data_IF_972575106216
#
_entry.id   IF_972575106216
#
_cell.length_a   1.000
_cell.length_b   1.000
_cell.length_c   1.000
_cell.angle_alpha   90.00
_cell.angle_beta   90.00
_cell.angle_gamma   90.00
#
_symmetry.space_group_name_H-M   'P 1'
#
loop_
_entity.id
_entity.type
_entity.pdbx_description
1 polymer ?
#
# COMPACT_ATOMS: atom_id res chain seq x y z
N UNK A 1 -88.61 1.29 20.10
CA UNK A 1 -87.36 2.37 21.06
C UNK A 1 -86.10 2.48 20.70
N UNK A 2 -85.79 3.73 20.30
CA UNK A 2 -84.26 4.44 20.13
C UNK A 2 -83.17 3.57 18.68
N UNK A 3 -83.30 4.61 18.25
CA UNK A 3 -82.38 4.15 17.26
C UNK A 3 -81.12 4.39 17.23
N UNK A 4 -80.20 3.80 17.11
CA UNK A 4 -78.27 4.00 16.89
C UNK A 4 -77.79 4.25 15.46
N UNK A 5 -77.37 5.55 15.38
CA UNK A 5 -76.86 6.49 14.64
C UNK A 5 -75.78 5.62 14.06
N UNK A 6 -75.43 4.48 13.21
CA UNK A 6 -73.80 3.81 12.39
C UNK A 6 -73.17 4.96 12.36
N UNK A 7 -72.27 5.95 12.61
CA UNK A 7 -71.76 7.02 11.45
C UNK A 7 -70.39 6.02 10.39
N UNK A 8 -70.63 6.05 9.30
CA UNK A 8 -70.01 5.25 8.13
C UNK A 8 -68.30 5.70 8.32
N UNK A 9 -67.41 5.04 8.42
CA UNK A 9 -66.16 5.92 7.96
C UNK A 9 -65.58 4.86 6.88
N UNK A 10 -65.11 6.13 6.15
CA UNK A 10 -64.82 5.54 4.22
C UNK A 10 -63.38 5.95 4.52
N UNK A 11 -62.87 4.58 4.46
CA UNK A 11 -61.79 4.47 4.39
C UNK A 11 -60.83 4.20 2.65
N UNK A 12 -60.21 6.15 2.58
CA UNK A 12 -59.77 6.11 1.56
C UNK A 12 -58.56 5.37 1.39
N UNK A 13 -58.67 4.44 0.26
CA UNK A 13 -57.10 3.68 -0.13
C UNK A 13 -56.29 4.53 -0.68
N UNK A 14 -55.01 5.12 0.45
CA UNK A 14 -54.47 6.00 -0.46
C UNK A 14 -53.32 4.91 -0.94
N UNK A 15 -52.91 4.46 -2.13
CA UNK A 15 -52.02 4.05 -3.18
C UNK A 15 -50.58 4.79 -2.71
N UNK A 16 -49.80 4.65 -1.51
CA UNK A 16 -48.68 5.55 -1.20
C UNK A 16 -47.45 4.42 -2.29
N UNK A 17 -46.64 5.76 -3.38
CA UNK A 17 -46.08 5.51 -4.45
C UNK A 17 -45.21 5.35 -3.61
N UNK A 18 -44.62 4.23 -3.39
CA UNK A 18 -43.20 3.77 -2.83
C UNK A 18 -42.13 4.57 -3.33
N UNK A 19 -42.23 5.77 -3.52
CA UNK A 19 -40.68 6.44 -4.71
C UNK A 19 -39.33 5.90 -4.05
N UNK A 20 -38.85 4.96 -4.59
CA UNK A 20 -37.84 4.23 -4.32
C UNK A 20 -36.36 5.20 -4.53
N UNK A 21 -35.84 5.70 -3.26
CA UNK A 21 -34.65 6.47 -3.21
C UNK A 21 -33.31 5.74 -3.59
N UNK A 22 -33.19 5.59 -4.88
CA UNK A 22 -31.95 5.00 -5.13
C UNK A 22 -30.84 5.69 -4.71
N UNK A 23 -30.98 5.55 -3.31
CA UNK A 23 -29.78 6.28 -2.60
C UNK A 23 -28.28 5.65 -3.45
N UNK A 24 -27.76 6.72 -3.96
CA UNK A 24 -26.65 6.96 -4.73
C UNK A 24 -25.54 6.53 -3.57
N UNK A 25 -24.72 4.83 -3.33
CA UNK A 25 -24.10 4.57 -2.61
C UNK A 25 -22.82 5.55 -3.36
N UNK A 26 -22.62 6.62 -2.69
CA UNK A 26 -21.81 7.69 -2.48
C UNK A 26 -20.63 6.66 -1.69
N UNK A 27 -19.52 6.39 -2.58
CA UNK A 27 -18.55 5.89 -2.40
C UNK A 27 -17.27 6.62 -1.55
N UNK A 28 -17.93 7.27 -0.93
CA UNK A 28 -17.29 8.29 0.34
C UNK A 28 -16.21 7.68 0.92
N UNK A 29 -15.45 8.20 1.20
CA UNK A 29 -14.23 8.13 2.00
C UNK A 29 -13.54 6.43 1.57
N UNK A 30 -12.23 6.20 0.89
CA UNK A 30 -11.06 6.05 0.69
C UNK A 30 -11.11 6.98 2.00
N UNK A 31 -10.72 6.31 3.47
CA UNK A 31 -9.70 7.36 3.96
C UNK A 31 -8.41 6.99 3.19
N UNK A 32 -7.84 7.99 3.23
CA UNK A 32 -6.82 8.33 2.61
C UNK A 32 -6.19 7.86 4.15
N UNK A 33 -5.73 6.54 4.16
CA UNK A 33 -4.81 6.45 5.48
C UNK A 33 -3.42 7.24 5.52
N UNK A 34 -3.64 7.45 6.94
CA UNK A 34 -2.80 8.46 7.09
C UNK A 34 -1.63 8.31 6.69
N UNK A 35 -0.87 9.74 5.79
CA UNK A 35 0.57 9.24 5.60
C UNK A 35 1.31 8.76 7.00
N UNK A 36 1.82 7.66 7.23
CA UNK A 36 2.74 7.22 8.23
C UNK A 36 3.36 8.10 8.54
N UNK A 37 3.53 9.40 9.40
CA UNK A 37 4.75 9.58 9.56
C UNK A 37 5.29 8.83 10.96
N UNK A 38 6.65 8.21 10.03
CA UNK A 38 6.80 7.13 11.23
C UNK A 38 7.42 7.56 12.61
N UNK A 39 6.47 6.82 13.54
CA UNK A 39 7.50 7.92 15.12
C UNK A 39 8.41 7.72 15.17
N UNK A 40 9.06 8.55 15.59
CA UNK A 40 10.22 9.58 16.18
C UNK A 40 10.75 8.89 17.60
N UNK A 41 11.80 7.79 17.52
CA UNK A 41 12.16 7.32 18.90
C UNK A 41 13.70 7.63 18.77
N UNK A 42 13.92 8.59 19.58
CA UNK A 42 16.03 8.94 19.74
C UNK A 42 16.02 10.03 18.40
N UNK A 43 15.01 10.60 17.56
CA UNK A 43 15.98 10.66 16.28
C UNK A 43 15.56 9.48 15.30
N UNK A 44 15.20 8.72 15.19
CA UNK A 44 15.56 7.34 14.45
C UNK A 44 13.96 7.67 13.77
N UNK A 45 13.20 7.82 13.07
CA UNK A 45 11.60 7.30 12.42
C UNK A 45 11.84 5.72 12.16
N UNK A 46 10.29 5.57 12.91
CA UNK A 46 10.29 4.32 12.71
C UNK A 46 9.01 3.73 12.03
N UNK A 47 9.27 3.18 10.75
CA UNK A 47 8.15 2.71 9.52
C UNK A 47 7.87 1.48 9.68
N UNK A 48 6.49 0.99 9.91
CA UNK A 48 6.11 -0.66 9.47
C UNK A 48 5.41 -0.21 8.09
N UNK A 49 5.95 -1.75 7.03
CA UNK A 49 4.96 -1.94 6.28
C UNK A 49 4.24 -3.39 6.33
N UNK A 50 3.07 -3.00 6.60
CA UNK A 50 2.49 -4.46 6.23
C UNK A 50 2.63 -4.92 4.37
N UNK A 51 2.85 -6.15 4.36
CA UNK A 51 2.72 -6.85 2.80
C UNK A 51 1.11 -7.17 2.98
N UNK A 52 0.45 -7.47 1.83
CA UNK A 52 -0.73 -8.25 2.29
C UNK A 52 -0.88 -9.10 0.20
N UNK A 53 -1.82 -9.54 0.02
CA UNK A 53 -2.39 -10.38 -1.31
C UNK A 53 -2.34 -8.84 -2.10
N UNK A 54 -1.36 -8.65 -3.14
CA UNK A 54 -1.55 -7.46 -3.76
C UNK A 54 -1.88 -6.39 -3.50
N UNK A 55 -1.18 -6.26 -2.42
CA UNK A 55 -0.91 -4.61 -1.52
C UNK A 55 -0.34 -4.65 -0.63
N UNK A 56 0.22 -2.94 -0.01
CA UNK A 56 0.99 -2.44 0.84
C UNK A 56 0.20 -2.19 1.77
N UNK A 57 0.58 -2.23 2.87
CA UNK A 57 -0.12 -0.80 3.83
C UNK A 57 0.98 0.29 4.82
N UNK A 58 1.17 1.25 4.82
CA UNK A 58 0.47 2.09 3.77
C UNK A 58 1.21 1.58 2.61
N UNK A 59 0.84 2.50 1.20
CA UNK A 59 0.38 2.41 0.08
C UNK A 59 1.53 4.01 -0.37
N UNK A 60 1.98 4.40 0.47
CA UNK A 60 2.74 5.61 0.32
C UNK A 60 3.48 6.40 1.48
N UNK A 61 4.73 6.92 1.41
CA UNK A 61 5.56 7.73 2.33
C UNK A 61 6.15 8.84 1.74
N UNK A 62 6.43 9.56 3.30
CA UNK A 62 7.34 10.85 2.79
C UNK A 62 8.31 11.05 3.57
N UNK A 63 9.62 10.92 2.73
CA UNK A 63 10.70 10.85 3.41
C UNK A 63 11.50 12.23 3.50
N UNK A 64 12.24 13.28 4.34
CA UNK A 64 13.35 14.03 3.91
C UNK A 64 14.77 13.26 3.62
N UNK A 65 15.46 13.69 2.99
CA UNK A 65 16.97 13.44 2.90
C UNK A 65 17.77 13.65 4.40
N UNK A 66 18.88 12.61 4.53
CA UNK A 66 19.33 12.70 5.94
C UNK A 66 18.08 12.36 6.71
N UNK A 67 16.87 12.21 6.88
CA UNK A 67 16.35 11.38 8.01
C UNK A 67 16.96 9.78 8.14
N UNK A 68 16.88 9.87 9.65
CA UNK A 68 17.08 8.41 9.52
C UNK A 68 16.08 7.49 10.20
N UNK A 69 16.16 6.74 9.65
CA UNK A 69 14.79 5.31 9.36
C UNK A 69 14.88 4.16 9.37
N UNK A 70 14.40 3.76 10.72
CA UNK A 70 14.33 1.82 10.87
C UNK A 70 13.06 1.87 10.25
N UNK A 71 12.46 0.85 9.25
CA UNK A 71 11.90 0.07 8.63
C UNK A 71 11.90 -1.05 8.90
N UNK A 72 10.42 -1.18 9.44
CA UNK A 72 9.76 -3.07 9.41
C UNK A 72 9.14 -3.47 8.35
N UNK A 73 9.40 -4.48 7.74
CA UNK A 73 8.35 -5.46 6.78
C UNK A 73 8.04 -6.38 7.58
N UNK A 74 7.11 -6.35 7.18
CA UNK A 74 5.91 -8.03 7.97
C UNK A 74 4.94 -8.32 7.10
N UNK A 75 4.88 -9.38 6.57
CA UNK A 75 4.04 -10.26 5.79
C UNK A 75 2.94 -10.55 6.49
N UNK A 76 1.63 -9.96 5.93
CA UNK A 76 0.49 -10.32 6.85
C UNK A 76 -0.53 -11.07 6.12
N UNK A 77 0.21 -11.50 4.82
CA UNK A 77 -0.65 -11.98 3.59
C UNK A 77 -1.24 -13.24 4.58
N UNK A 78 -2.60 -13.87 4.63
CA UNK A 78 -3.10 -14.78 4.75
C UNK A 78 -3.98 -16.07 3.35
N UNK A 79 -3.14 -16.13 2.20
CA UNK A 79 -3.67 -16.65 1.19
C UNK A 79 -3.53 -18.29 1.57
N UNK A 80 -4.22 -19.02 0.57
CA UNK A 80 -4.03 -20.56 0.54
C UNK A 80 -3.86 -21.30 -1.01
N UNK A 81 -2.66 -21.10 -0.96
CA UNK A 81 -1.61 -21.16 -0.54
C UNK A 81 -0.88 -20.22 0.07
N UNK A 82 -0.12 -20.00 0.84
CA UNK A 82 0.53 -18.80 0.92
C UNK A 82 1.41 -18.40 0.19
N UNK A 83 1.32 -17.25 -0.16
CA UNK A 83 2.22 -16.97 -1.25
C UNK A 83 3.41 -15.67 -0.32
N UNK A 84 4.58 -15.66 -0.38
CA UNK A 84 5.75 -14.71 -0.23
C UNK A 84 5.69 -13.67 -1.12
N UNK A 85 5.88 -12.66 -0.15
CA UNK A 85 5.50 -11.13 -0.77
C UNK A 85 7.62 -10.53 -1.03
N UNK A 86 7.11 -9.56 -1.55
CA UNK A 86 8.96 -8.56 -1.85
C UNK A 86 8.42 -7.40 -1.70
N UNK A 87 9.36 -6.91 -0.86
CA UNK A 87 9.80 -5.36 -0.66
C UNK A 87 10.88 -4.76 -1.44
N UNK A 88 11.04 -3.98 -2.12
CA UNK A 88 11.91 -3.69 -3.41
C UNK A 88 11.43 -2.11 -3.52
N UNK A 89 12.61 -1.21 -3.13
CA UNK A 89 11.93 0.04 -4.02
C UNK A 89 12.97 0.32 -5.02
N UNK A 90 12.50 1.34 -5.81
CA UNK A 90 13.42 1.94 -7.20
C UNK A 90 12.78 2.61 -7.83
N UNK A 91 12.85 2.78 -9.27
CA UNK A 91 12.68 3.80 -10.69
C UNK A 91 12.58 3.16 -12.00
N UNK A 92 11.80 3.48 -12.61
CA UNK A 92 12.01 3.59 -13.95
C UNK A 92 11.88 1.86 -14.10
N UNK A 93 10.52 1.51 -13.99
CA UNK A 93 10.28 -0.11 -14.16
C UNK A 93 11.02 -0.98 -15.17
N UNK A 94 11.58 -1.61 -15.44
CA UNK A 94 11.80 -2.79 -16.36
C UNK A 94 10.83 -3.47 -16.29
N UNK A 95 10.18 -3.86 -18.06
CA UNK A 95 9.68 -4.93 -18.14
C UNK A 95 10.36 -6.12 -19.24
N UNK A 96 9.59 -7.08 -19.07
CA UNK A 96 9.93 -8.35 -20.19
C UNK A 96 8.60 -8.26 -21.38
N UNK A 97 9.14 -9.13 -22.13
CA UNK A 97 7.80 -9.52 -22.78
C UNK A 97 7.88 -10.87 -22.53
N UNK A 98 6.51 -11.19 -22.37
CA UNK A 98 6.57 -12.68 -22.28
C UNK A 98 6.58 -13.96 -23.06
N UNK A 99 6.83 -13.13 -24.73
CA UNK A 99 6.66 -14.02 -25.71
C UNK A 99 5.87 -14.22 -26.32
N UNK A 100 4.71 -14.07 -25.94
CA UNK A 100 3.48 -14.12 -26.48
C UNK A 100 2.52 -12.93 -27.17
N UNK A 101 2.11 -12.95 -28.19
CA UNK A 101 1.42 -11.84 -29.29
C UNK A 101 0.37 -11.68 -28.50
N UNK A 102 0.02 -9.84 -28.09
CA UNK A 102 -0.45 -9.18 -27.35
C UNK A 102 -0.55 -9.58 -25.76
N UNK A 103 0.26 -10.14 -25.32
CA UNK A 103 0.44 -10.45 -24.05
C UNK A 103 1.01 -8.70 -23.25
N UNK A 104 0.39 -8.45 -21.65
CA UNK A 104 1.13 -7.41 -21.19
C UNK A 104 2.63 -7.86 -21.03
N UNK A 105 3.63 -6.90 -20.79
CA UNK A 105 5.01 -7.16 -20.41
C UNK A 105 5.09 -7.19 -18.84
N UNK A 106 5.83 -8.48 -18.50
CA UNK A 106 5.73 -8.56 -17.42
C UNK A 106 6.59 -7.52 -16.38
N UNK A 107 6.43 -6.70 -15.13
CA UNK A 107 7.13 -5.95 -14.61
C UNK A 107 8.13 -6.87 -13.64
N UNK A 108 9.70 -6.94 -14.16
CA UNK A 108 10.63 -7.57 -13.42
C UNK A 108 11.60 -6.87 -12.71
N UNK A 109 11.35 -5.59 -12.26
CA UNK A 109 12.33 -5.21 -11.16
C UNK A 109 12.29 -3.11 -11.67
N UNK A 110 13.32 -2.91 -11.08
CA UNK A 110 13.82 -1.71 -11.39
C UNK A 110 14.86 -1.40 -12.00
N UNK A 111 15.19 -0.45 -12.88
CA UNK A 111 16.36 -0.24 -14.08
C UNK A 111 17.21 0.80 -12.51
N UNK A 112 16.76 1.15 -11.49
CA UNK A 112 17.37 2.37 -10.40
C UNK A 112 17.37 1.72 -9.56
N UNK A 113 17.85 0.80 -8.15
CA UNK A 113 17.88 0.28 -6.99
C UNK A 113 17.67 2.16 -6.30
N UNK A 114 16.65 2.11 -4.73
CA UNK A 114 16.86 3.38 -4.00
C UNK A 114 17.99 3.08 -3.47
N UNK A 115 18.37 1.86 -3.00
CA UNK A 115 20.01 1.69 -1.90
C UNK A 115 20.79 1.38 -2.31
N UNK A 116 20.97 1.26 -3.92
CA UNK A 116 22.69 1.31 -4.72
C UNK A 116 23.13 2.55 -3.98
N UNK A 117 24.46 2.03 -3.32
CA UNK A 117 25.05 2.79 -2.73
C UNK A 117 25.18 3.58 -1.28
N UNK A 118 23.78 2.95 -0.64
CA UNK A 118 23.71 3.53 0.38
C UNK A 118 23.76 2.61 1.45
N UNK A 119 24.26 2.89 2.52
CA UNK A 119 24.82 1.87 3.99
C UNK A 119 23.08 1.59 4.69
N UNK A 120 23.24 0.05 4.61
CA UNK A 120 22.08 -0.47 5.17
C UNK A 120 22.66 -1.12 6.84
N UNK A 121 21.92 -0.88 7.81
CA UNK A 121 22.26 -1.76 8.87
C UNK A 121 21.21 -2.84 9.26
N UNK A 122 21.21 -4.15 9.67
CA UNK A 122 20.56 -4.80 9.52
C UNK A 122 21.07 -6.21 10.21
N UNK A 123 20.33 -6.75 11.27
CA UNK A 123 21.09 -7.83 12.54
C UNK A 123 22.58 -7.48 12.85
N UNK A 124 22.69 -6.26 12.80
CA UNK A 124 23.95 -5.92 13.35
C UNK A 124 25.10 -5.42 13.02
N UNK A 125 24.51 -5.70 11.27
CA UNK A 125 25.62 -5.26 10.52
C UNK A 125 25.31 -4.01 9.45
N UNK A 126 26.35 -3.38 9.28
CA UNK A 126 26.17 -2.54 8.57
C UNK A 126 27.20 -2.10 7.12
N UNK A 127 26.64 -1.85 6.05
CA UNK A 127 27.01 -2.28 4.75
C UNK A 127 26.32 -1.95 3.70
N UNK A 128 26.94 -1.11 2.28
CA UNK A 128 25.88 -1.20 1.12
C UNK A 128 25.42 -3.08 0.78
N UNK A 129 24.33 -2.90 0.50
CA UNK A 129 23.78 -4.22 -0.06
C UNK A 129 23.16 -3.76 -1.82
N UNK A 130 24.09 -4.18 -2.80
CA UNK A 130 23.76 -4.14 -4.33
C UNK A 130 21.97 -4.81 -4.34
N UNK A 131 21.68 -4.05 -4.76
CA UNK A 131 19.63 -4.60 -5.69
C UNK A 131 19.19 -4.77 -4.17
N UNK A 132 18.96 -3.85 -3.10
CA UNK A 132 18.46 -4.62 -1.79
C UNK A 132 17.38 -4.61 -2.04
N UNK A 133 16.37 -6.13 -2.15
CA UNK A 133 15.40 -6.40 -1.44
C UNK A 133 15.18 -6.92 -0.45
N UNK A 134 13.69 -7.05 0.61
CA UNK A 134 13.24 -8.05 1.43
C UNK A 134 11.96 -9.03 1.06
N UNK A 135 12.55 -10.32 0.91
CA UNK A 135 11.41 -11.40 0.43
C UNK A 135 11.36 -11.90 1.45
N UNK A 136 10.00 -12.04 2.12
CA UNK A 136 9.29 -12.87 3.36
C UNK A 136 8.14 -14.00 3.00
N UNK A 137 8.06 -14.87 3.78
CA UNK A 137 6.91 -15.61 3.82
C UNK A 137 6.12 -15.10 4.51
N UNK A 138 4.79 -15.68 4.82
CA UNK A 138 3.50 -15.17 5.50
C UNK A 138 3.94 -15.59 7.12
N UNK A 139 3.37 -13.89 7.99
CA UNK A 139 4.14 -14.27 9.30
C UNK A 139 5.45 -13.72 9.16
N UNK A 140 6.58 -13.62 8.77
CA UNK A 140 8.25 -13.83 8.80
C UNK A 140 7.81 -11.93 8.71
N UNK A 141 9.16 -11.01 9.61
CA UNK A 141 9.20 -9.53 9.81
C UNK A 141 10.39 -9.14 9.41
N UNK A 142 11.06 -8.02 8.73
CA UNK A 142 12.59 -8.25 8.69
C UNK A 142 12.58 -6.49 8.98
N UNK A 143 13.35 -6.16 9.99
CA UNK A 143 13.77 -4.73 10.27
C UNK A 143 14.99 -4.37 9.66
N UNK A 144 15.15 -2.94 9.46
CA UNK A 144 16.59 -2.46 9.07
C UNK A 144 16.88 -1.36 8.80
N UNK A 145 18.01 -0.25 9.26
CA UNK A 145 17.54 1.30 9.39
C UNK A 145 18.78 1.82 8.41
N UNK A 146 18.52 2.52 7.68
CA UNK A 146 19.28 3.70 7.12
C UNK A 146 19.41 5.60 7.22
N UNK A 147 20.05 5.84 6.54
CA UNK A 147 19.56 7.38 6.39
C UNK A 147 19.60 7.37 4.88
N UNK A 148 18.33 7.92 4.40
CA UNK A 148 17.69 9.04 3.78
C UNK A 148 18.59 9.38 2.47
N UNK A 149 19.10 8.93 1.76
CA UNK A 149 20.10 9.00 0.94
C UNK A 149 19.84 10.70 0.19
N UNK A 150 20.83 11.63 -0.61
CA UNK A 150 20.02 12.72 -1.17
C UNK A 150 19.85 12.38 -2.59
N UNK A 151 18.61 11.54 -2.95
CA UNK A 151 18.65 11.33 -3.91
C UNK A 151 16.82 11.85 -3.92
N UNK A 152 16.41 13.13 -3.91
CA UNK A 152 15.19 13.70 -3.97
C UNK A 152 14.51 13.20 -5.21
N UNK A 153 12.78 13.17 -4.98
CA UNK A 153 12.14 12.68 -6.37
C UNK A 153 11.16 11.74 -6.02
N UNK A 154 10.52 11.25 -6.71
CA UNK A 154 9.16 10.04 -6.43
C UNK A 154 10.55 8.65 -6.45
N UNK A 155 9.72 7.87 -5.91
CA UNK A 155 10.13 6.26 -6.05
C UNK A 155 8.99 5.53 -5.69
N UNK A 156 8.91 4.38 -5.87
CA UNK A 156 8.17 3.39 -6.00
C UNK A 156 8.74 2.27 -5.07
N UNK A 157 8.14 1.34 -4.54
CA UNK A 157 8.25 0.10 -3.79
C UNK A 157 7.31 -1.28 -4.39
N UNK A 158 7.69 -2.58 -4.53
CA UNK A 158 6.70 -3.10 -4.92
C UNK A 158 7.28 -4.64 -5.08
N UNK A 159 6.79 -5.47 -5.45
CA UNK A 159 6.55 -6.91 -5.61
C UNK A 159 6.51 -7.40 -6.64
N UNK A 160 7.70 -8.11 -7.34
CA UNK A 160 8.50 -8.51 -8.63
C UNK A 160 8.17 -10.30 -8.60
N UNK A 161 7.59 -10.87 -7.27
CA UNK A 161 8.26 -12.14 -7.30
C UNK A 161 6.29 -12.82 -8.18
N UNK A 162 6.40 -14.22 -8.90
CA UNK A 162 5.68 -15.11 -9.80
C UNK A 162 5.80 -14.42 -11.14
N UNK A 163 7.50 -14.09 -11.42
CA UNK A 163 7.75 -13.13 -12.84
C UNK A 163 6.29 -11.93 -12.88
N UNK A 164 6.50 -11.05 -11.86
CA UNK A 164 6.30 -9.82 -11.62
C UNK A 164 4.47 -10.06 -11.74
N UNK A 165 3.78 -10.92 -11.69
CA UNK A 165 2.19 -10.49 -11.39
C UNK A 165 1.95 -10.08 -9.92
N UNK A 166 2.64 -9.92 -8.94
CA UNK A 166 2.15 -9.39 -7.70
C UNK A 166 2.79 -8.29 -8.38
N UNK A 167 2.67 -7.49 -8.59
CA UNK A 167 3.07 -6.06 -9.47
C UNK A 167 1.90 -5.94 -10.45
N UNK A 168 1.35 -6.43 -11.06
CA UNK A 168 0.84 -6.21 -12.14
C UNK A 168 -0.47 -6.29 -11.54
N UNK A 169 -0.91 -7.16 -10.59
CA UNK A 169 -2.19 -7.28 -9.76
C UNK A 169 -2.26 -6.15 -8.59
N UNK A 170 -1.48 -5.18 -8.67
CA UNK A 170 -1.51 -3.73 -8.07
C UNK A 170 -0.48 -3.75 -6.47
N UNK A 171 0.56 -4.48 -6.79
CA UNK A 171 1.32 -4.62 -5.32
C UNK A 171 2.20 -4.06 -5.59
N UNK A 172 1.79 -2.41 -5.21
CA UNK A 172 2.89 -1.10 -5.44
C UNK A 172 2.85 -0.20 -4.30
N UNK A 173 3.18 0.71 -4.27
CA UNK A 173 3.49 1.73 -3.67
C UNK A 173 4.68 3.11 -3.99
N UNK A 174 4.30 4.09 -3.13
CA UNK A 174 5.29 5.31 -3.52
C UNK A 174 6.03 5.88 -2.39
N UNK A 175 6.94 6.18 -2.49
CA UNK A 175 7.74 7.03 -1.48
C UNK A 175 7.94 8.57 -2.22
N UNK A 176 8.01 9.78 -1.53
CA UNK A 176 8.76 11.49 -1.35
C UNK A 176 9.26 11.25 -0.68
N UNK A 177 10.54 11.43 -1.56
CA UNK A 177 11.62 12.06 -0.93
C UNK A 177 12.01 13.39 -1.22
N UNK A 178 11.70 14.16 -0.41
CA UNK A 178 11.85 15.71 0.16
C UNK A 178 13.36 16.06 0.17
N UNK A 179 13.80 17.09 -0.04
CA UNK A 179 15.23 17.31 0.62
C UNK A 179 15.14 17.68 2.03
N UNK A 180 16.52 17.78 2.25
CA UNK A 180 16.67 17.99 3.69
C UNK A 180 15.84 19.32 4.39
N UNK A 181 15.01 19.17 5.59
CA UNK A 181 14.95 20.27 5.88
C UNK A 181 15.95 21.14 6.44
N UNK A 182 15.65 22.29 5.89
CA UNK A 182 16.71 23.29 6.70
C UNK A 182 16.59 23.14 8.27
N UNK A 183 17.69 23.32 9.09
CA UNK A 183 18.14 23.22 10.51
C UNK A 183 17.85 24.95 10.82
#
# INVERSE_FOLDING_TARGET
MAAGKGTGVVLASGVLCAAGIFGALRWEHAVALPMSAGEVVNGVHQYTVNEFNYYYVPDHFTWHVGEKVQLTIMDRSQSAPPLPHQFSIGRNLVTRNNGFPHSQALAVGWKTNFFDGVPITAGGQTGPIPAFSVSLNPGQKFTFSFTVPNKPGKWNYACFLQTGQHYMNGMHGRINVLPAQGT
#
